data_IF_462128599878
#
_entry.id   IF_462128599878
#
_cell.length_a   1.000
_cell.length_b   1.000
_cell.length_c   1.000
_cell.angle_alpha   90.00
_cell.angle_beta   90.00
_cell.angle_gamma   90.00
#
_symmetry.space_group_name_H-M   'P 1'
#
loop_
_entity.id
_entity.type
_entity.pdbx_description
1 polymer ?
#
# COMPACT_ATOMS: atom_id res chain seq x y z
N UNK A 1 31.99 30.26 24.92
CA UNK A 1 30.74 30.54 24.07
C UNK A 1 30.29 29.10 23.71
N UNK A 2 28.56 28.49 24.75
CA UNK A 2 28.29 27.28 24.48
C UNK A 2 27.32 27.37 23.24
N UNK A 3 27.27 26.86 22.33
CA UNK A 3 26.07 26.70 21.01
C UNK A 3 25.37 26.01 21.69
N UNK A 4 24.23 26.59 21.39
CA UNK A 4 22.35 25.98 21.90
C UNK A 4 22.54 25.07 20.73
N UNK A 5 21.96 23.57 21.09
CA UNK A 5 21.55 23.03 20.18
C UNK A 5 20.10 23.61 19.83
N UNK A 6 19.91 23.61 18.64
CA UNK A 6 18.83 23.85 17.59
C UNK A 6 17.75 22.67 17.59
N UNK A 7 16.88 22.48 19.05
CA UNK A 7 15.82 21.38 19.27
C UNK A 7 14.28 21.88 17.59
N UNK A 8 14.34 21.45 16.89
CA UNK A 8 13.70 21.82 16.33
C UNK A 8 12.21 21.06 16.34
N UNK A 9 11.63 21.95 16.65
CA UNK A 9 10.40 21.61 17.30
C UNK A 9 9.34 20.70 16.30
N UNK A 10 8.34 19.74 16.85
CA UNK A 10 7.23 18.82 15.82
C UNK A 10 6.38 19.91 15.04
N UNK A 11 5.94 21.32 16.20
CA UNK A 11 5.10 22.27 15.28
C UNK A 11 6.10 23.35 14.28
N UNK A 12 6.96 23.21 14.66
CA UNK A 12 8.02 24.05 13.57
C UNK A 12 8.16 23.62 12.20
N UNK A 13 8.44 21.69 12.25
CA UNK A 13 8.43 21.29 11.25
C UNK A 13 6.84 21.05 10.79
N UNK A 14 6.24 20.75 11.23
CA UNK A 14 4.39 20.99 10.70
C UNK A 14 4.60 21.46 10.15
N UNK A 15 4.64 23.35 10.53
CA UNK A 15 4.17 24.29 10.12
C UNK A 15 4.86 24.83 8.60
N UNK A 16 6.32 24.14 8.82
CA UNK A 16 7.20 24.39 7.35
C UNK A 16 7.27 23.70 6.24
N UNK A 17 6.14 22.28 6.42
CA UNK A 17 5.56 21.67 5.47
C UNK A 17 4.57 21.76 5.26
N UNK A 18 3.90 22.38 5.56
CA UNK A 18 2.37 23.09 5.29
C UNK A 18 2.41 24.18 4.46
N UNK A 19 3.45 25.26 4.82
CA UNK A 19 3.91 25.98 3.87
C UNK A 19 4.56 25.49 2.63
N UNK A 20 5.07 24.79 2.79
CA UNK A 20 5.36 24.30 0.77
C UNK A 20 4.12 23.17 0.26
N UNK A 21 3.51 22.95 1.11
CA UNK A 21 2.46 21.70 -0.05
C UNK A 21 0.91 22.37 0.20
N UNK A 22 0.91 23.93 0.51
CA UNK A 22 -0.43 24.84 0.35
C UNK A 22 -0.51 24.61 -1.19
N UNK A 23 -0.70 24.10 -2.28
CA UNK A 23 -0.48 24.32 -3.55
C UNK A 23 -0.65 23.26 -4.55
N UNK A 24 -0.29 22.02 -3.92
CA UNK A 24 -0.28 20.80 -4.71
C UNK A 24 -1.24 19.66 -4.84
N UNK A 25 -1.85 19.87 -3.28
CA UNK A 25 -2.73 18.10 -2.90
C UNK A 25 -3.81 19.78 -2.10
N UNK A 26 -4.99 18.67 -3.48
CA UNK A 26 -6.47 18.72 -2.85
C UNK A 26 -7.10 17.58 -2.44
N UNK A 27 -6.93 16.99 -1.19
CA UNK A 27 -7.03 15.89 -1.13
C UNK A 27 -8.75 15.63 -1.35
N UNK A 28 -8.74 14.67 -2.14
CA UNK A 28 -10.50 14.35 -2.64
C UNK A 28 -11.08 13.18 -1.66
N UNK A 29 -12.04 13.95 -1.50
CA UNK A 29 -13.14 13.09 -0.21
C UNK A 29 -12.60 11.49 -0.07
N UNK A 30 -11.69 10.46 -1.19
CA UNK A 30 -11.64 9.50 -1.52
C UNK A 30 -10.25 9.24 -0.90
N UNK A 31 -9.18 10.06 -0.64
CA UNK A 31 -8.12 10.09 -0.31
C UNK A 31 -8.31 10.60 1.35
N UNK A 32 -9.18 11.37 1.90
CA UNK A 32 -8.89 11.46 3.03
C UNK A 32 -10.20 10.33 4.18
N UNK A 33 -10.92 9.50 3.02
CA UNK A 33 -11.43 8.64 3.74
C UNK A 33 -10.35 7.40 3.97
N UNK A 34 -9.27 7.15 2.95
CA UNK A 34 -8.40 6.00 3.16
C UNK A 34 -7.06 6.99 3.84
N UNK A 35 -7.73 7.67 4.45
CA UNK A 35 -6.45 8.29 5.88
C UNK A 35 -6.59 7.70 7.26
N UNK A 36 -8.08 7.81 7.34
CA UNK A 36 -8.78 6.97 8.27
C UNK A 36 -8.15 5.25 8.31
N UNK A 37 -7.45 4.74 9.18
CA UNK A 37 -7.78 3.51 9.23
C UNK A 37 -6.57 2.93 8.73
N UNK A 38 -5.33 3.91 7.97
CA UNK A 38 -4.46 3.27 7.06
C UNK A 38 -2.97 3.08 7.86
N UNK A 39 -2.96 3.36 9.19
CA UNK A 39 -2.21 3.03 10.11
C UNK A 39 -2.41 1.35 10.59
N UNK A 40 -3.66 1.14 10.89
CA UNK A 40 -4.33 -0.71 11.34
C UNK A 40 -4.32 -1.42 10.30
N UNK A 41 -3.99 -0.39 8.70
CA UNK A 41 -4.59 -1.47 7.75
C UNK A 41 -2.93 -2.44 7.45
N UNK A 42 -3.70 -3.68 7.17
CA UNK A 42 -2.62 -5.06 7.01
C UNK A 42 -2.73 -4.93 4.90
N UNK A 43 -1.43 -4.01 4.93
CA UNK A 43 -0.90 -4.41 3.26
C UNK A 43 -0.28 -6.04 3.04
N UNK A 44 -0.85 -6.45 2.48
CA UNK A 44 -1.09 -7.66 2.29
C UNK A 44 0.10 -8.14 0.60
N UNK A 45 0.91 -8.69 0.65
CA UNK A 45 1.43 -9.30 -1.15
C UNK A 45 1.19 -10.84 -1.11
N UNK A 46 0.70 -11.14 -2.08
CA UNK A 46 0.44 -12.61 -2.40
C UNK A 46 1.87 -13.46 -3.03
N UNK A 47 2.34 -14.63 -2.56
CA UNK A 47 3.54 -15.03 -3.01
C UNK A 47 2.92 -16.16 -3.83
N UNK A 48 3.46 -16.67 -5.20
CA UNK A 48 2.88 -17.96 -5.82
C UNK A 48 0.99 -18.04 -5.82
N UNK A 49 0.69 -17.62 -7.07
CA UNK A 49 -0.96 -17.30 -7.45
C UNK A 49 -1.29 -18.28 -8.67
N UNK A 50 -0.86 -19.40 -7.91
CA UNK A 50 -1.26 -20.49 -8.44
C UNK A 50 -2.98 -21.11 -7.82
N UNK A 51 -3.61 -22.47 -8.28
CA UNK A 51 -4.84 -22.77 -8.18
C UNK A 51 -5.31 -22.71 -6.04
N UNK A 52 -4.03 -22.65 -5.52
CA UNK A 52 -4.40 -22.37 -4.36
C UNK A 52 -4.50 -21.29 -3.53
N UNK A 53 -3.38 -20.44 -4.05
CA UNK A 53 -3.12 -19.39 -4.05
C UNK A 53 -4.67 -18.19 -4.41
N UNK A 54 -5.05 -18.38 -5.50
CA UNK A 54 -6.40 -17.43 -5.83
C UNK A 54 -7.52 -17.95 -4.80
N UNK A 55 -7.92 -19.36 -4.45
CA UNK A 55 -8.89 -19.08 -3.10
C UNK A 55 -7.95 -18.91 -1.92
N UNK A 56 -7.22 -18.99 -1.74
CA UNK A 56 -6.42 -17.49 -0.60
C UNK A 56 -7.06 -16.66 -0.97
N UNK A 57 -6.78 -15.79 -2.20
CA UNK A 57 -6.94 -14.55 -2.11
C UNK A 57 -8.34 -14.11 -2.41
N UNK A 58 -9.54 -15.13 -2.57
CA UNK A 58 -10.53 -15.23 -2.50
C UNK A 58 -10.70 -14.86 -0.93
N UNK A 59 -10.50 -15.60 -0.60
CA UNK A 59 -10.20 -16.09 1.66
C UNK A 59 -10.28 -14.83 1.86
N UNK A 60 -9.75 -13.74 1.31
CA UNK A 60 -8.83 -12.92 2.02
C UNK A 60 -9.56 -11.68 1.66
N UNK A 61 -10.05 -11.83 0.63
CA UNK A 61 -11.03 -10.38 -0.11
C UNK A 61 -12.35 -10.67 0.74
N UNK A 62 -12.48 -11.69 1.30
CA UNK A 62 -14.31 -11.65 2.03
C UNK A 62 -14.15 -10.99 3.23
N UNK A 63 -12.72 -11.14 3.60
CA UNK A 63 -12.89 -10.16 5.16
C UNK A 63 -11.82 -9.12 5.28
N UNK A 64 -11.52 -8.39 3.64
CA UNK A 64 -10.91 -7.33 3.69
C UNK A 64 -11.53 -6.07 4.79
N UNK A 65 -12.79 -5.80 5.05
CA UNK A 65 -13.42 -5.13 5.85
C UNK A 65 -13.38 -5.90 7.28
N UNK A 66 -13.72 -6.42 7.62
CA UNK A 66 -13.25 -7.29 8.98
C UNK A 66 -11.98 -7.00 9.66
N UNK A 67 -11.00 -7.39 8.57
CA UNK A 67 -9.80 -7.39 9.06
C UNK A 67 -8.95 -6.61 8.62
N UNK A 68 -9.62 -5.01 8.05
CA UNK A 68 -8.63 -4.28 7.90
C UNK A 68 -7.81 -4.50 6.67
N UNK A 69 -8.02 -5.20 5.75
CA UNK A 69 -6.43 -6.12 5.05
C UNK A 69 -7.14 -5.18 3.40
N UNK A 70 -5.96 -4.67 2.70
CA UNK A 70 -6.00 -4.74 1.13
C UNK A 70 -4.71 -5.38 0.41
N UNK A 71 -5.16 -5.89 -0.75
CA UNK A 71 -3.61 -7.16 -1.45
C UNK A 71 -2.85 -5.63 -2.44
N UNK A 72 -1.81 -5.93 -1.97
CA UNK A 72 -1.50 -4.57 -2.57
C UNK A 72 -0.51 -4.85 -3.44
N UNK A 73 0.32 -6.29 -3.04
CA UNK A 73 1.13 -6.79 -4.12
C UNK A 73 0.82 -8.16 -4.72
N UNK A 74 1.06 -8.70 -6.03
CA UNK A 74 1.19 -9.99 -6.08
C UNK A 74 2.30 -10.74 -6.88
N UNK A 75 3.07 -11.62 -6.47
CA UNK A 75 4.19 -11.97 -6.98
C UNK A 75 3.68 -13.54 -7.65
N UNK A 76 4.55 -13.65 -9.28
CA UNK A 76 4.22 -15.37 -9.52
C UNK A 76 5.10 -15.13 -10.55
N UNK A 77 6.12 -16.64 -11.11
CA UNK A 77 6.96 -16.61 -12.17
C UNK A 77 6.00 -16.48 -13.48
N UNK A 78 4.79 -16.77 -13.95
CA UNK A 78 4.04 -16.85 -14.65
C UNK A 78 3.15 -15.77 -15.06
N UNK A 79 3.10 -15.15 -15.92
CA UNK A 79 2.57 -13.75 -16.36
C UNK A 79 1.55 -13.80 -16.19
N UNK A 80 0.53 -14.64 -17.33
CA UNK A 80 -0.79 -14.69 -17.12
C UNK A 80 -1.60 -14.96 -15.29
N UNK A 81 -0.56 -15.72 -14.60
CA UNK A 81 -1.39 -16.07 -13.07
C UNK A 81 -1.47 -14.42 -12.30
N UNK A 82 -0.46 -13.69 -12.90
CA UNK A 82 -0.24 -12.77 -12.27
C UNK A 82 -1.63 -11.17 -12.80
N UNK A 83 -1.08 -11.28 -14.33
CA UNK A 83 -2.76 -10.17 -14.71
C UNK A 83 -3.84 -10.80 -14.54
N UNK A 84 -4.16 -12.60 -14.03
CA UNK A 84 -5.65 -12.87 -13.59
C UNK A 84 -5.65 -12.27 -12.09
N UNK A 85 -4.56 -12.42 -11.38
CA UNK A 85 -4.80 -12.02 -9.84
C UNK A 85 -4.73 -10.30 -9.54
N UNK A 86 -4.06 -9.91 -10.92
CA UNK A 86 -4.57 -8.15 -10.83
C UNK A 86 -5.99 -7.86 -10.96
N UNK A 87 -6.53 -8.34 -12.02
CA UNK A 87 -8.21 -8.07 -12.72
C UNK A 87 -8.73 -8.93 -11.28
N UNK A 88 -8.71 -10.09 -10.59
CA UNK A 88 -9.47 -10.53 -9.62
C UNK A 88 -9.46 -9.25 -8.26
N UNK A 89 -7.73 -9.24 -7.68
CA UNK A 89 -7.99 -7.95 -6.69
C UNK A 89 -8.36 -6.60 -6.92
N UNK A 90 -8.47 -5.87 -8.31
CA UNK A 90 -9.21 -4.78 -8.96
C UNK A 90 -10.68 -4.52 -8.41
N UNK A 91 -11.06 -6.17 -8.55
CA UNK A 91 -12.82 -6.28 -9.01
C UNK A 91 -12.98 -6.18 -7.28
N UNK A 92 -11.84 -6.71 -6.34
CA UNK A 92 -12.13 -7.11 -4.72
C UNK A 92 -12.01 -5.31 -4.34
N UNK A 93 -10.91 -5.21 -4.24
CA UNK A 93 -10.56 -3.97 -3.66
C UNK A 93 -10.76 -2.58 -4.43
N UNK A 94 -10.93 -2.39 -5.33
CA UNK A 94 -11.09 -1.42 -6.38
C UNK A 94 -9.92 -0.69 -7.09
N UNK A 95 -8.77 -1.04 -6.30
CA UNK A 95 -7.64 -1.10 -7.03
C UNK A 95 -6.48 -2.33 -7.18
N UNK A 96 -6.10 -2.20 -8.22
CA UNK A 96 -4.56 -2.96 -9.00
C UNK A 96 -3.53 -3.13 -7.99
N UNK A 97 -3.33 -4.48 -7.67
CA UNK A 97 -2.26 -4.55 -6.47
C UNK A 97 -1.02 -4.41 -7.88
N UNK A 98 -0.02 -4.18 -6.91
CA UNK A 98 1.40 -4.18 -7.80
C UNK A 98 1.48 -5.58 -8.85
N UNK A 99 2.46 -5.97 -9.46
CA UNK A 99 2.61 -7.24 -9.98
C UNK A 99 3.90 -7.02 -10.23
N UNK A 100 4.51 -8.29 -9.45
CA UNK A 100 6.32 -8.47 -9.48
C UNK A 100 6.52 -10.00 -9.54
N UNK A 101 8.04 -10.40 -10.30
CA UNK A 101 7.91 -11.64 -11.17
C UNK A 101 8.76 -11.98 -10.17
N UNK A 102 9.36 -11.55 -9.34
CA UNK A 102 10.71 -12.06 -8.16
C UNK A 102 10.17 -11.72 -6.82
N UNK A 103 10.49 -12.49 -5.88
CA UNK A 103 10.32 -11.79 -4.58
C UNK A 103 11.42 -10.88 -4.15
N UNK A 104 11.99 -10.36 -4.76
CA UNK A 104 13.29 -9.67 -4.36
C UNK A 104 12.81 -8.15 -4.61
N UNK A 105 11.73 -8.18 -5.85
CA UNK A 105 11.44 -6.60 -6.21
C UNK A 105 10.18 -6.02 -5.06
N UNK A 106 9.68 -7.11 -4.60
CA UNK A 106 8.82 -6.94 -3.22
C UNK A 106 9.39 -6.13 -2.11
N UNK A 107 10.43 -6.65 -1.43
CA UNK A 107 10.81 -6.35 -0.52
C UNK A 107 11.69 -5.41 -0.53
N UNK A 108 12.48 -4.99 -2.00
CA UNK A 108 12.96 -3.34 -2.40
C UNK A 108 14.67 -4.29 -2.73
N UNK A 109 15.04 -5.41 -3.03
CA UNK A 109 16.55 -5.55 -2.77
C UNK A 109 16.23 -6.34 -4.52
N UNK A 110 15.52 -5.93 -5.19
CA UNK A 110 15.45 -5.99 -6.68
C UNK A 110 16.38 -4.53 -7.07
N UNK A 111 17.42 -5.35 -8.11
CA UNK A 111 18.59 -4.49 -8.51
C UNK A 111 17.83 -3.10 -9.41
#
# INVERSE_FOLDING_TARGET
MRESETKTDRRTFLAGSAAVIGAAVIPNAVSYARILGANDRISLAHIGIGNRGQELDWIIAQHKIDKNVEMTAVCDLWNMRRDRAVKENTKYYGRAPRAFEYLEEIDGRGR
#
